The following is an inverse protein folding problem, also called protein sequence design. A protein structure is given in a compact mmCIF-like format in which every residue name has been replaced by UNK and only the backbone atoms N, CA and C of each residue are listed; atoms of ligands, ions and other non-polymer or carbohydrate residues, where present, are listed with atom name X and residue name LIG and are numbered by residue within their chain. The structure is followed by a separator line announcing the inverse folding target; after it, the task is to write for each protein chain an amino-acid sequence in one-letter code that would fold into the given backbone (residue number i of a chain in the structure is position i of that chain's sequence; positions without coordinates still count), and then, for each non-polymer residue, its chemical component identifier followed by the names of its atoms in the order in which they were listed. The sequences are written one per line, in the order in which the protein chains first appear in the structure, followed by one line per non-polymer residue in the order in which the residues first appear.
data_IF_773167688899
#
_entry.id   IF_773167688899
#
_cell.length_a   1.000
_cell.length_b   1.000
_cell.length_c   1.000
_cell.angle_alpha   90.00
_cell.angle_beta   90.00
_cell.angle_gamma   90.00
#
_symmetry.space_group_name_H-M   'P 1'
#
loop_
_entity.id
_entity.type
_entity.pdbx_description
1 polymer ?
#
# COMPACT_ATOMS: atom_id res chain seq x y z
N UNK A 1 10.77 8.88 13.63
CA UNK A 1 12.39 9.45 12.57
C UNK A 1 11.45 9.26 11.50
N UNK A 2 11.63 10.47 10.32
CA UNK A 2 10.36 10.50 9.52
C UNK A 2 11.89 11.13 7.95
N UNK A 3 11.50 10.39 6.75
CA UNK A 3 11.77 10.42 5.68
C UNK A 3 10.88 11.05 4.61
N UNK A 4 10.91 11.54 3.78
CA UNK A 4 10.01 11.53 2.46
C UNK A 4 8.32 11.91 3.46
N UNK A 5 8.01 12.44 3.94
CA UNK A 5 6.85 12.49 4.78
C UNK A 5 6.06 10.83 5.23
N UNK A 6 7.22 9.80 5.01
CA UNK A 6 7.12 8.81 5.58
C UNK A 6 7.59 8.21 7.19
N UNK A 7 6.71 8.88 7.95
CA UNK A 7 7.38 8.64 9.53
C UNK A 7 7.59 7.11 10.13
N UNK A 8 8.26 6.76 11.27
CA UNK A 8 7.67 5.59 11.94
C UNK A 8 7.87 5.64 13.33
N UNK A 9 6.73 5.58 14.46
CA UNK A 9 6.89 5.77 15.64
C UNK A 9 7.01 4.62 16.18
N UNK A 10 7.53 4.16 17.09
CA UNK A 10 7.84 2.91 17.56
C UNK A 10 8.42 3.15 19.36
N UNK A 11 8.01 1.91 20.05
CA UNK A 11 8.34 1.93 21.15
C UNK A 11 9.68 1.07 21.34
N UNK A 12 9.79 0.38 20.36
CA UNK A 12 11.24 -0.01 20.92
C UNK A 12 12.45 0.81 19.88
N UNK A 13 13.37 0.70 19.74
CA UNK A 13 14.63 1.65 19.55
C UNK A 13 14.67 0.91 18.00
N UNK A 14 14.80 2.41 17.25
CA UNK A 14 14.78 2.44 15.83
C UNK A 14 16.34 2.58 15.74
N UNK A 15 16.57 1.20 15.16
CA UNK A 15 18.41 1.44 14.30
C UNK A 15 19.36 1.92 13.48
N UNK A 16 18.14 2.10 12.38
CA UNK A 16 18.08 2.92 11.31
C UNK A 16 17.08 3.16 10.48
N UNK A 17 17.06 4.59 9.35
CA UNK A 17 16.52 4.60 8.86
C UNK A 17 16.74 5.01 7.21
N UNK A 18 16.11 4.44 5.99
CA UNK A 18 17.17 4.10 4.68
C UNK A 18 15.70 4.76 3.81
N UNK A 19 16.14 5.16 2.61
CA UNK A 19 15.18 5.52 1.74
C UNK A 19 15.47 4.97 0.85
N UNK A 20 14.50 4.29 0.29
CA UNK A 20 14.61 3.39 -1.26
C UNK A 20 14.70 4.47 -2.31
N UNK A 21 15.64 3.79 -3.14
CA UNK A 21 16.08 4.83 -4.71
C UNK A 21 15.11 4.29 -5.46
N UNK A 22 13.78 4.93 -5.39
CA UNK A 22 12.29 5.15 -6.74
C UNK A 22 12.32 6.10 -6.85
N UNK A 23 12.13 5.91 -7.79
CA UNK A 23 11.85 6.99 -9.10
C UNK A 23 10.89 7.90 -8.89
N UNK A 24 10.21 8.81 -7.66
CA UNK A 24 9.52 9.99 -7.62
C UNK A 24 9.48 11.46 -6.98
N UNK A 25 9.00 12.19 -7.38
CA UNK A 25 9.14 13.30 -6.66
C UNK A 25 8.35 13.19 -4.63
N UNK A 26 7.03 12.81 -4.84
CA UNK A 26 6.36 12.99 -4.04
C UNK A 26 5.68 11.08 -3.15
N UNK A 27 6.30 10.34 -3.93
CA UNK A 27 5.80 9.08 -3.08
C UNK A 27 7.45 8.34 -3.05
N UNK A 28 7.33 7.06 -1.80
CA UNK A 28 8.67 6.77 -2.21
C UNK A 28 7.78 5.46 -1.04
N UNK A 29 9.66 4.58 -0.65
CA UNK A 29 9.58 4.02 0.28
C UNK A 29 10.57 4.27 1.37
N UNK A 30 10.58 4.08 2.74
CA UNK A 30 11.27 4.10 3.72
C UNK A 30 11.21 2.68 4.50
N UNK A 31 13.06 2.53 4.27
CA UNK A 31 13.06 1.16 5.21
C UNK A 31 14.01 1.46 6.69
N UNK A 32 12.94 0.82 7.42
CA UNK A 32 13.32 0.92 8.98
C UNK A 32 14.07 -0.38 9.58
N UNK A 33 14.93 -0.13 10.32
CA UNK A 33 15.32 -1.07 11.42
C UNK A 33 14.89 -0.92 12.34
N UNK A 34 14.07 -2.16 13.31
CA UNK A 34 13.71 -2.28 14.61
C UNK A 34 14.19 -3.25 15.59
N UNK A 35 15.08 -2.50 16.17
CA UNK A 35 15.14 -4.08 17.72
C UNK A 35 13.82 -4.28 18.18
N UNK A 36 13.66 -5.45 18.28
CA UNK A 36 12.54 -6.22 19.38
C UNK A 36 13.11 -7.26 19.58
N UNK A 37 13.38 -7.64 20.86
CA UNK A 37 13.20 -8.99 21.84
C UNK A 37 15.25 -9.62 21.33
N UNK A 38 16.18 -8.71 20.86
CA UNK A 38 17.38 -9.43 20.19
C UNK A 38 17.41 -10.01 18.90
N UNK A 39 16.60 -9.26 18.27
CA UNK A 39 16.14 -9.48 16.72
C UNK A 39 15.48 -7.76 15.83
N UNK A 40 15.92 -8.11 14.76
CA UNK A 40 15.89 -7.01 13.83
C UNK A 40 14.72 -7.24 12.97
N UNK A 41 13.36 -6.45 13.43
CA UNK A 41 12.33 -6.35 12.13
C UNK A 41 12.90 -5.02 11.63
N UNK A 42 12.84 -5.70 9.96
CA UNK A 42 13.01 -4.34 9.30
C UNK A 42 11.05 -4.29 8.89
N UNK A 43 10.99 -2.87 8.63
CA UNK A 43 9.55 -1.96 8.32
C UNK A 43 9.87 -1.34 7.42
N UNK A 44 9.67 -1.67 5.51
CA UNK A 44 9.01 -0.96 4.53
C UNK A 44 7.57 -0.21 4.83
N UNK A 45 7.86 1.22 5.24
CA UNK A 45 6.61 1.61 5.23
C UNK A 45 6.65 2.53 3.54
N UNK A 46 5.59 2.13 3.19
CA UNK A 46 5.55 2.65 1.50
C UNK A 46 3.91 4.21 1.34
N UNK A 47 4.44 4.73 0.19
CA UNK A 47 4.04 5.35 -0.55
C UNK A 47 4.00 5.33 -1.52
N UNK A 48 3.00 4.25 -2.32
CA UNK A 48 3.53 4.10 -3.64
C UNK A 48 2.99 5.17 -4.75
N UNK A 49 3.43 5.33 -6.17
CA UNK A 49 2.49 5.92 -7.19
C UNK A 49 1.12 6.33 -6.78
N UNK A 50 0.43 7.18 -6.54
CA UNK A 50 -0.64 7.81 -6.91
C UNK A 50 -1.36 7.80 -8.24
N UNK A 51 -2.39 7.52 -8.37
CA UNK A 51 -3.48 7.56 -9.63
C UNK A 51 -3.47 9.12 -10.37
N UNK A 52 -3.01 9.80 -9.53
CA UNK A 52 -3.61 11.24 -9.43
C UNK A 52 -5.02 12.16 -9.63
N UNK A 53 -6.08 10.88 -9.03
CA UNK A 53 -7.40 11.07 -9.57
C UNK A 53 -7.82 12.79 -9.12
N UNK A 54 -8.23 13.47 -10.34
CA UNK A 54 -8.92 14.67 -9.77
C UNK A 54 -10.59 14.84 -9.77
N UNK A 55 -11.34 15.44 -9.53
CA UNK A 55 -12.77 15.80 -9.81
C UNK A 55 -13.64 15.40 -10.73
N UNK A 56 -12.50 15.75 -12.14
CA UNK A 56 -13.26 15.17 -13.48
C UNK A 56 -13.27 13.95 -13.73
N UNK A 57 -12.15 13.10 -12.88
CA UNK A 57 -11.92 11.82 -13.13
C UNK A 57 -13.08 10.93 -12.41
N UNK A 58 -13.17 11.52 -11.11
CA UNK A 58 -14.23 10.89 -10.23
C UNK A 58 -15.60 11.02 -10.92
N UNK A 59 -16.01 11.83 -11.68
CA UNK A 59 -16.96 12.36 -12.35
C UNK A 59 -17.21 11.52 -13.41
N UNK A 60 -15.73 11.22 -13.99
CA UNK A 60 -15.81 10.31 -15.23
C UNK A 60 -15.76 8.38 -14.81
N UNK A 61 -15.70 7.88 -13.86
CA UNK A 61 -15.80 7.04 -13.29
C UNK A 61 -17.26 6.88 -12.93
N UNK A 62 -17.54 7.92 -12.35
CA UNK A 62 -19.18 7.81 -11.51
C UNK A 62 -20.25 7.45 -12.52
N UNK A 63 -19.94 8.34 -14.22
CA UNK A 63 -20.53 8.05 -15.33
C UNK A 63 -20.59 6.67 -16.08
N UNK A 64 -19.54 6.36 -15.99
CA UNK A 64 -18.69 5.08 -16.48
C UNK A 64 -19.53 3.79 -16.03
N UNK A 65 -19.40 3.98 -14.36
CA UNK A 65 -20.07 2.87 -14.12
C UNK A 65 -22.11 2.81 -13.84
N UNK A 66 -22.57 4.50 -13.92
CA UNK A 66 -24.07 4.71 -14.35
C UNK A 66 -24.07 3.97 -15.51
N UNK A 67 -23.39 4.56 -16.31
CA UNK A 67 -24.40 4.08 -18.13
C UNK A 67 -22.94 3.59 -18.75
N UNK A 68 -22.46 2.31 -18.64
CA UNK A 68 -21.37 2.12 -19.56
C UNK A 68 -21.42 2.00 -20.68
N UNK A 69 -22.32 1.79 -21.52
CA UNK A 69 -22.71 1.36 -23.12
C UNK A 69 -22.18 3.19 -23.62
N UNK A 70 -23.03 4.18 -22.76
CA UNK A 70 -22.61 5.41 -23.50
C UNK A 70 -21.16 6.15 -23.25
N UNK A 71 -20.59 6.13 -21.74
CA UNK A 71 -19.72 6.32 -21.34
C UNK A 71 -17.73 5.75 -22.09
N UNK A 72 -18.07 4.45 -22.13
CA UNK A 72 -16.89 3.59 -22.38
C UNK A 72 -16.57 4.19 -23.49
N UNK A 73 -16.86 4.24 -24.73
CA UNK A 73 -16.08 5.06 -25.63
C UNK A 73 -15.29 6.38 -25.76
N UNK A 74 -16.06 7.12 -24.40
CA UNK A 74 -15.77 9.06 -24.15
C UNK A 74 -14.22 9.33 -24.83
N UNK A 75 -14.05 10.48 -24.90
CA UNK A 75 -12.04 11.15 -24.41
C UNK A 75 -11.94 11.20 -23.35
N UNK A 76 -13.17 11.34 -22.55
CA UNK A 76 -12.89 11.68 -20.54
C UNK A 76 -12.24 10.13 -20.01
N UNK A 77 -13.07 8.91 -20.69
CA UNK A 77 -12.95 7.78 -20.13
C UNK A 77 -11.42 7.18 -20.78
N UNK A 78 -11.14 7.61 -22.05
CA UNK A 78 -9.79 7.19 -22.80
C UNK A 78 -8.74 8.08 -21.93
N UNK A 79 -8.70 9.04 -21.80
CA UNK A 79 -7.98 9.62 -20.59
C UNK A 79 -7.53 8.75 -19.05
N UNK A 80 -9.09 8.89 -18.41
CA UNK A 80 -9.06 8.02 -17.50
C UNK A 80 -8.06 6.47 -17.18
N UNK A 81 -8.23 5.91 -18.23
CA UNK A 81 -7.44 4.76 -18.70
C UNK A 81 -6.45 5.06 -18.77
N UNK A 82 -6.11 5.80 -19.37
CA UNK A 82 -4.37 6.46 -19.45
C UNK A 82 -3.33 6.54 -18.59
N UNK A 83 -4.01 7.36 -17.38
CA UNK A 83 -3.82 7.77 -16.42
C UNK A 83 -3.66 7.11 -15.24
N UNK A 84 -4.57 6.34 -15.57
CA UNK A 84 -4.56 4.94 -14.42
C UNK A 84 -3.83 4.09 -14.73
N UNK A 85 -3.21 3.30 -16.36
CA UNK A 85 -2.09 2.54 -17.21
C UNK A 85 -0.66 3.18 -16.32
N UNK A 86 -0.63 4.43 -16.77
CA UNK A 86 0.77 5.32 -16.41
C UNK A 86 1.10 5.17 -15.14
N UNK A 87 -0.16 5.52 -13.96
CA UNK A 87 0.41 4.98 -12.59
C UNK A 87 0.85 3.53 -12.24
N UNK A 88 0.02 2.85 -13.61
CA UNK A 88 -0.75 1.36 -12.43
C UNK A 88 1.42 0.64 -13.09
N UNK A 89 1.99 1.06 -14.21
CA UNK A 89 3.49 1.19 -14.70
C UNK A 89 3.85 1.34 -13.61
N UNK A 90 4.46 3.26 -13.42
CA UNK A 90 5.70 3.41 -12.53
C UNK A 90 4.93 2.36 -11.01
N UNK A 91 3.95 2.12 -10.36
CA UNK A 91 4.23 1.30 -9.73
C UNK A 91 4.35 0.09 -9.66
N UNK A 92 4.46 -0.93 -10.48
CA UNK A 92 5.11 -2.00 -11.10
C UNK A 92 6.48 -1.85 -10.46
N UNK A 93 7.01 -1.00 -11.22
CA UNK A 93 8.67 -0.58 -11.57
C UNK A 93 9.22 -0.19 -9.63
N UNK A 94 8.01 0.43 -8.65
CA UNK A 94 8.24 0.61 -7.44
C UNK A 94 8.29 -0.34 -6.55
N UNK A 95 7.69 -1.37 -6.99
CA UNK A 95 6.99 -3.06 -6.50
C UNK A 95 8.50 -3.76 -6.49
N UNK A 96 8.59 -3.88 -7.83
CA UNK A 96 9.91 -4.09 -8.09
C UNK A 96 11.19 -4.03 -7.46
N UNK A 97 11.35 -2.67 -7.14
CA UNK A 97 12.79 -2.44 -6.50
C UNK A 97 12.67 -2.72 -5.30
N UNK A 98 11.12 -2.49 -4.18
CA UNK A 98 11.02 -3.13 -3.40
C UNK A 98 10.81 -4.41 -3.11
N UNK A 99 10.90 -5.32 -4.06
CA UNK A 99 11.09 -6.52 -3.81
C UNK A 99 12.50 -7.08 -3.98
N UNK A 100 13.01 -6.76 -4.97
CA UNK A 100 14.56 -6.57 -5.07
C UNK A 100 15.34 -6.33 -3.79
N UNK A 101 14.82 -5.22 -2.82
CA UNK A 101 16.11 -4.69 -1.66
C UNK A 101 15.55 -5.93 -0.55
N UNK A 102 14.23 -6.62 -0.62
CA UNK A 102 13.22 -7.32 0.44
C UNK A 102 14.33 -8.40 0.02
N UNK A 103 14.69 -9.36 -1.16
CA UNK A 103 15.87 -10.62 -1.50
C UNK A 103 16.92 -10.39 -0.95
N UNK A 104 17.59 -9.15 -0.62
CA UNK A 104 18.78 -9.07 -0.40
C UNK A 104 19.04 -8.84 1.10
N UNK A 105 17.80 -8.64 1.79
CA UNK A 105 17.53 -8.64 3.40
C UNK A 105 18.32 -9.73 4.32
N UNK A 106 18.83 -9.80 5.22
CA UNK A 106 19.22 -11.21 5.93
C UNK A 106 18.25 -10.93 7.02
N UNK A 107 17.50 -10.37 7.47
CA UNK A 107 16.49 -10.42 8.44
C UNK A 107 15.22 -11.37 8.18
N UNK A 108 14.82 -12.56 8.89
CA UNK A 108 13.45 -12.75 8.42
C UNK A 108 12.28 -12.27 8.59
N UNK A 109 12.20 -11.09 9.53
CA UNK A 109 11.49 -10.36 9.58
C UNK A 109 10.90 -9.44 9.29
N UNK A 110 10.15 -9.33 8.34
CA UNK A 110 9.91 -8.15 7.20
C UNK A 110 8.70 -7.91 7.12
N UNK A 111 8.23 -6.85 7.33
CA UNK A 111 7.17 -6.28 7.16
C UNK A 111 7.32 -4.99 6.28
N UNK A 112 5.85 -4.89 5.47
CA UNK A 112 5.62 -3.67 4.07
C UNK A 112 4.49 -3.55 4.75
N UNK A 113 4.61 -2.06 4.82
CA UNK A 113 2.80 -1.46 4.83
C UNK A 113 3.15 0.08 4.14
N UNK A 114 1.67 0.58 4.62
CA UNK A 114 1.57 1.82 4.01
C UNK A 114 0.05 2.25 2.55
N UNK A 115 0.17 3.03 2.13
CA UNK A 115 -0.39 3.02 0.85
C UNK A 115 -0.08 2.65 -0.21
N UNK A 116 -0.47 1.87 -1.26
CA UNK A 116 0.23 1.03 -2.18
C UNK A 116 -0.47 2.05 -3.41
N UNK A 117 -1.44 2.90 -3.42
CA UNK A 117 -2.45 3.37 -4.09
C UNK A 117 -3.01 2.65 -5.66
N UNK A 118 -2.97 0.88 -4.53
CA UNK A 118 -3.33 -0.21 -5.78
C UNK A 118 -4.29 -1.42 -5.05
N UNK A 119 -4.58 -2.23 -5.73
CA UNK A 119 -6.24 -3.37 -5.10
C UNK A 119 -4.99 -4.37 -4.95
N UNK A 120 -5.99 -5.14 -4.14
CA UNK A 120 -5.47 -6.41 -3.70
C UNK A 120 -4.70 -7.45 -4.73
N UNK A 121 -5.70 -7.20 -6.11
CA UNK A 121 -5.76 -8.06 -7.35
C UNK A 121 -4.35 -7.49 -8.06
N UNK A 122 -3.71 -6.15 -8.13
CA UNK A 122 -2.74 -5.67 -8.77
C UNK A 122 -1.55 -6.20 -8.96
N UNK A 123 -0.89 -5.99 -10.15
CA UNK A 123 0.89 -7.14 -10.19
C UNK A 123 1.70 -6.03 -8.85
N UNK A 124 1.60 -5.02 -8.64
CA UNK A 124 2.08 -4.11 -7.36
C UNK A 124 1.91 -5.25 -6.23
N UNK A 125 0.52 -5.67 -5.51
CA UNK A 125 0.25 -6.74 -4.71
C UNK A 125 0.62 -8.09 -4.80
N UNK A 126 0.64 -8.36 -5.85
CA UNK A 126 0.79 -10.22 -6.66
C UNK A 126 2.07 -9.46 -6.33
N UNK A 127 3.66 -8.84 -6.93
CA UNK A 127 4.80 -9.23 -6.68
C UNK A 127 5.00 -9.39 -5.16
N UNK A 128 4.40 -8.22 -4.37
CA UNK A 128 5.11 -8.78 -3.00
C UNK A 128 4.24 -9.82 -2.69
N UNK A 129 3.34 -10.67 -2.89
CA UNK A 129 3.08 -11.68 -2.58
C UNK A 129 3.61 -12.89 -2.63
N UNK A 130 4.41 -12.75 -3.21
CA UNK A 130 6.05 -13.60 -3.81
C UNK A 130 6.36 -14.12 -2.78
N UNK A 131 6.35 -13.18 -1.54
CA UNK A 131 7.59 -13.23 -0.28
C UNK A 131 6.88 -13.21 0.70
N UNK A 132 5.76 -12.35 0.93
CA UNK A 132 5.22 -11.97 2.13
C UNK A 132 3.90 -12.55 1.88
N UNK A 133 3.55 -13.01 2.97
CA UNK A 133 1.27 -13.09 3.11
C UNK A 133 0.91 -11.53 3.29
N UNK A 134 -0.64 -11.31 3.10
CA UNK A 134 -1.03 -10.38 2.83
C UNK A 134 -2.10 -10.43 4.52
N UNK A 135 -2.00 -10.00 5.38
CA UNK A 135 -2.32 -9.42 6.73
C UNK A 135 -3.88 -9.38 7.30
N UNK A 136 -4.52 -8.85 6.00
CA UNK A 136 -5.77 -8.47 5.89
C UNK A 136 -6.59 -9.79 5.17
N UNK A 137 -5.61 -10.56 4.52
CA UNK A 137 -6.48 -11.70 3.87
C UNK A 137 -6.09 -12.78 4.45
N UNK A 138 -5.45 -12.97 5.51
CA UNK A 138 -5.17 -13.82 6.81
C UNK A 138 -5.86 -13.94 7.64
N UNK A 139 -6.03 -12.36 8.02
CA UNK A 139 -7.03 -12.38 9.47
C UNK A 139 -7.66 -11.33 8.95
N UNK A 140 -8.28 -10.49 8.28
CA UNK A 140 -9.26 -9.34 8.30
C UNK A 140 -10.23 -10.44 8.05
N UNK A 141 -11.17 -9.36 8.43
CA UNK A 141 -12.98 -9.51 7.88
C UNK A 141 -13.58 -8.51 6.63
N UNK A 142 -14.61 -8.89 5.53
CA UNK A 142 -15.23 -7.88 4.95
C UNK A 142 -14.27 -7.65 4.03
N UNK A 143 -14.47 -6.45 3.02
CA UNK A 143 -13.96 -6.29 1.69
C UNK A 143 -12.25 -5.13 2.71
N UNK A 144 -12.04 -4.88 3.19
CA UNK A 144 -11.02 -4.18 3.79
C UNK A 144 -11.34 -2.56 3.23
N UNK A 145 -12.08 -1.79 2.96
CA UNK A 145 -12.13 -0.66 2.11
C UNK A 145 -11.32 0.09 3.40
N UNK A 146 -10.21 0.77 2.72
CA UNK A 146 -9.51 1.48 3.19
C UNK A 146 -9.39 3.01 3.02
N UNK A 147 -9.80 3.30 1.66
CA UNK A 147 -10.13 4.47 0.65
C UNK A 147 -11.52 4.28 0.66
N UNK A 148 -12.52 5.64 0.98
CA UNK A 148 -13.82 6.13 1.14
C UNK A 148 -13.92 7.34 0.91
N UNK A 149 -14.00 7.82 -0.31
CA UNK A 149 -14.36 9.46 -1.13
C UNK A 149 -14.85 8.87 -2.11
N UNK A 150 -16.31 10.09 -2.40
CA UNK A 150 -16.57 10.67 -3.38
C UNK A 150 -17.21 9.16 -4.58
N UNK A 151 -17.85 8.18 -3.72
CA UNK A 151 -18.58 7.13 -3.87
C UNK A 151 -17.20 5.80 -4.84
N UNK A 152 -16.28 6.12 -4.21
CA UNK A 152 -14.89 4.74 -4.59
C UNK A 152 -14.72 4.34 -3.16
N UNK A 153 -14.48 2.96 -3.23
CA UNK A 153 -14.47 2.40 -2.30
C UNK A 153 -13.47 1.41 -2.60
N UNK A 154 -12.25 1.17 -1.72
CA UNK A 154 -11.35 0.82 -2.43
C UNK A 154 -10.39 0.37 -1.37
N UNK A 155 -9.96 -1.11 -0.94
CA UNK A 155 -8.57 -1.35 -0.15
C UNK A 155 -7.48 -1.12 -1.32
N UNK A 156 -6.79 0.03 -0.64
CA UNK A 156 -5.48 0.30 -1.06
C UNK A 156 -4.07 0.78 -0.06
N UNK A 157 -4.47 0.36 0.94
CA UNK A 157 -3.54 0.16 2.35
C UNK A 157 -3.71 -1.08 2.70
N UNK A 158 -1.81 -1.39 2.90
CA UNK A 158 -1.72 -2.64 2.72
C UNK A 158 -1.01 -3.03 3.88
N UNK A 159 -0.88 -3.89 4.97
CA UNK A 159 0.10 -4.95 5.88
C UNK A 159 0.26 -6.16 5.10
N UNK A 160 1.47 -6.05 4.96
CA UNK A 160 1.71 -7.89 4.21
C UNK A 160 3.73 -7.97 4.99
N UNK A 161 3.66 -8.94 5.50
CA UNK A 161 4.73 -9.65 6.36
C UNK A 161 5.37 -10.62 5.99
N UNK A 162 6.35 -11.09 6.10
CA UNK A 162 7.47 -12.21 5.84
C UNK A 162 6.35 -13.88 6.57
N UNK A 163 6.91 -15.13 5.92
CA UNK A 163 6.25 -16.14 6.69
C UNK A 163 6.00 -16.55 7.87
N UNK A 164 7.53 -15.82 8.70
CA UNK A 164 7.84 -15.88 10.11
C UNK A 164 7.19 -15.20 11.11
N UNK A 165 6.24 -14.52 11.13
CA UNK A 165 4.84 -13.74 11.11
C UNK A 165 3.45 -14.68 10.78
N UNK A 166 2.66 -14.53 12.12
CA UNK A 166 1.22 -14.58 12.18
C UNK A 166 0.55 -13.41 11.98
N UNK A 167 -0.20 -13.16 11.51
CA UNK A 167 -1.40 -12.16 11.59
C UNK A 167 -2.62 -12.67 12.34
N UNK A 168 -3.35 -11.74 13.36
CA UNK A 168 -4.44 -11.79 13.79
C UNK A 168 -5.34 -10.50 13.89
N UNK A 169 -6.25 -10.17 13.88
CA UNK A 169 -7.23 -9.30 13.81
C UNK A 169 -6.73 -8.31 13.03
N UNK A 170 -6.69 -8.40 11.76
CA UNK A 170 -6.00 -7.09 11.00
C UNK A 170 -7.60 -6.37 10.49
N UNK A 171 -7.44 -5.18 10.92
CA UNK A 171 -8.63 -4.24 10.46
C UNK A 171 -8.62 -2.62 10.40
N UNK A 172 -9.70 -2.62 9.78
CA UNK A 172 -9.96 -0.80 8.53
C UNK A 172 -10.66 -1.06 9.81
N UNK A 173 -10.28 0.77 10.51
CA UNK A 173 -10.71 1.19 12.00
C UNK A 173 -11.65 2.37 10.87
N UNK A 174 -13.35 2.15 10.91
CA UNK A 174 -13.71 3.22 10.20
C UNK A 174 -14.44 4.45 11.23
N UNK A 175 -14.09 4.11 12.01
CA UNK A 175 -14.16 5.00 13.25
C UNK A 175 -13.72 6.82 13.38
N UNK A 176 -12.52 6.56 12.84
CA UNK A 176 -11.43 7.26 12.39
C UNK A 176 -11.77 7.94 10.91
N UNK A 177 -12.13 9.17 11.09
CA UNK A 177 -12.54 10.16 9.72
C UNK A 177 -12.04 11.01 9.63
N UNK A 178 -10.56 11.91 10.22
CA UNK A 178 -10.05 13.26 9.99
C UNK A 178 -9.36 12.73 8.73
N UNK A 179 -9.33 11.60 7.85
CA UNK A 179 -8.58 11.36 6.58
C UNK A 179 -9.41 10.99 5.86
N UNK A 180 -9.22 10.60 4.03
CA UNK A 180 -10.11 10.28 2.92
C UNK A 180 -9.61 8.42 3.14
N UNK A 181 -8.05 8.77 3.92
CA UNK A 181 -8.21 6.76 4.62
C UNK A 181 -8.45 6.77 5.67
N UNK A 182 -9.06 5.33 6.26
CA UNK A 182 -9.01 4.60 7.07
C UNK A 182 -8.02 3.99 7.96
N UNK A 183 -7.46 4.02 8.91
CA UNK A 183 -6.05 3.26 9.41
C UNK A 183 -5.93 1.75 9.25
N UNK A 184 -5.04 1.26 9.13
CA UNK A 184 -5.50 -0.34 8.68
C UNK A 184 -4.27 -0.33 10.11
N UNK A 185 -4.72 -1.66 10.55
CA UNK A 185 -3.69 -2.17 11.86
C UNK A 185 -3.88 -3.89 11.65
N UNK A 186 -3.25 -4.45 12.90
CA UNK A 186 -3.32 -5.71 13.04
C UNK A 186 -1.87 -6.10 14.13
N UNK A 187 -2.43 -7.39 14.58
CA UNK A 187 -1.33 -7.69 15.58
C UNK A 187 -0.91 -8.68 14.37
N UNK A 188 1.00 -8.55 15.04
CA UNK A 188 1.43 -9.75 14.23
C UNK A 188 2.86 -10.15 15.47
N UNK A 189 2.59 -11.64 15.75
CA UNK A 189 3.46 -12.57 16.74
C UNK A 189 4.20 -13.31 15.65
N UNK A 190 5.62 -13.70 16.41
CA UNK A 190 6.73 -13.89 15.77
C UNK A 190 6.43 -15.92 15.64
N UNK A 191 7.04 -16.53 15.33
CA UNK A 191 7.23 -18.26 15.31
C UNK A 191 8.25 -18.49 14.81
#
# INVERSE_FOLDING_TARGET
MTAHHLGCLSKHPILSAEKLKIESTANGCTKYRILHEGDTIVVYNCHLQSNNIHDNDKNTYKQLIKDPKEHLRSQATKQLVNKLRDSAAKRADQADVITADIEKESSPYIIVCGDFNDSPISYTCHRLKRLLNDAYIGSGNGPGISYNRHGMYFRIDHIMHSPQFKAYDCTVDRSIKISDHYPIFCFLEKE
#
